data_IF_713260819878
#
_entry.id   IF_713260819878
#
_cell.length_a   1.000
_cell.length_b   1.000
_cell.length_c   1.000
_cell.angle_alpha   90.00
_cell.angle_beta   90.00
_cell.angle_gamma   90.00
#
_symmetry.space_group_name_H-M   'P 1'
#
loop_
_entity.id
_entity.type
_entity.pdbx_description
1 polymer ?
#
# COMPACT_ATOMS: atom_id res chain seq x y z
N UNK A 1 22.57 -29.60 -30.27
CA UNK A 1 21.28 -29.60 -29.47
C UNK A 1 19.87 -29.86 -30.74
N UNK A 2 19.27 -30.89 -30.75
CA UNK A 2 18.34 -30.61 -31.34
C UNK A 2 16.83 -29.75 -30.48
N UNK A 3 16.04 -29.40 -31.58
CA UNK A 3 14.56 -28.57 -31.39
C UNK A 3 14.36 -28.84 -30.37
N UNK A 4 13.79 -30.27 -29.56
CA UNK A 4 13.46 -30.52 -28.29
C UNK A 4 14.02 -30.68 -27.41
N UNK A 5 15.63 -30.71 -27.62
CA UNK A 5 16.40 -30.27 -26.26
C UNK A 5 17.05 -28.75 -26.20
N UNK A 6 16.80 -27.70 -26.97
CA UNK A 6 16.45 -26.76 -26.72
C UNK A 6 14.90 -26.17 -25.95
N UNK A 7 14.22 -26.68 -26.37
CA UNK A 7 12.55 -26.20 -25.85
C UNK A 7 13.18 -27.01 -24.48
N UNK A 8 13.62 -27.85 -23.96
CA UNK A 8 13.51 -28.33 -22.57
C UNK A 8 14.42 -27.63 -21.60
N UNK A 9 15.64 -27.23 -22.14
CA UNK A 9 16.47 -26.30 -21.51
C UNK A 9 16.00 -24.88 -21.27
N UNK A 10 14.88 -24.00 -21.82
CA UNK A 10 14.46 -23.23 -21.79
C UNK A 10 13.27 -23.29 -21.04
N UNK A 11 12.38 -24.27 -21.00
CA UNK A 11 11.55 -24.81 -19.65
C UNK A 11 12.20 -24.68 -18.78
N UNK A 12 13.54 -25.71 -18.40
CA UNK A 12 13.90 -25.69 -17.20
C UNK A 12 14.82 -24.65 -16.61
N UNK A 13 15.61 -23.54 -17.43
CA UNK A 13 15.80 -22.40 -16.89
C UNK A 13 14.20 -21.47 -16.52
N UNK A 14 13.53 -21.35 -16.71
CA UNK A 14 12.23 -20.72 -16.97
C UNK A 14 11.48 -21.17 -15.91
N UNK A 15 11.33 -22.50 -15.60
CA UNK A 15 10.95 -22.96 -14.03
C UNK A 15 11.69 -22.75 -12.74
N UNK A 16 13.21 -22.33 -13.70
CA UNK A 16 13.99 -22.49 -11.85
C UNK A 16 13.70 -21.04 -11.70
N UNK A 17 13.75 -20.04 -12.63
CA UNK A 17 13.59 -18.74 -12.03
C UNK A 17 12.28 -18.08 -11.44
N UNK A 18 11.28 -19.36 -11.86
CA UNK A 18 9.81 -18.69 -11.51
C UNK A 18 9.96 -19.73 -9.95
N UNK A 19 10.68 -20.49 -9.56
CA UNK A 19 10.95 -21.12 -8.29
C UNK A 19 11.67 -20.39 -7.74
N UNK A 20 12.90 -19.67 -7.60
CA UNK A 20 13.84 -18.70 -7.30
C UNK A 20 12.93 -17.51 -6.62
N UNK A 21 12.16 -17.24 -7.58
CA UNK A 21 11.04 -15.85 -7.45
C UNK A 21 9.82 -15.91 -6.87
N UNK A 22 9.65 -17.31 -6.48
CA UNK A 22 8.30 -17.59 -5.71
C UNK A 22 9.02 -17.95 -4.09
N UNK A 23 10.42 -18.34 -4.25
CA UNK A 23 10.84 -18.11 -2.37
C UNK A 23 11.27 -17.02 -2.49
N UNK A 24 11.61 -15.72 -3.24
CA UNK A 24 11.78 -14.65 -2.45
C UNK A 24 10.18 -13.77 -2.33
N UNK A 25 9.32 -14.15 -2.68
CA UNK A 25 7.89 -13.63 -2.43
C UNK A 25 7.43 -14.28 -1.07
N UNK A 26 7.50 -16.27 -0.77
CA UNK A 26 6.88 -16.50 0.17
C UNK A 26 8.05 -16.29 1.28
N UNK A 27 9.30 -15.35 1.51
CA UNK A 27 10.19 -15.03 2.61
C UNK A 27 9.53 -13.90 2.58
N UNK A 28 8.61 -13.37 2.34
CA UNK A 28 8.24 -11.79 2.83
C UNK A 28 6.96 -11.94 4.10
N UNK A 29 6.91 -11.36 4.64
CA UNK A 29 5.91 -11.22 6.00
C UNK A 29 4.53 -11.11 5.40
N UNK A 30 3.53 -11.98 5.88
CA UNK A 30 1.90 -11.42 5.56
C UNK A 30 1.81 -9.45 5.85
N UNK A 31 0.90 -9.21 5.07
CA UNK A 31 1.00 -7.49 5.34
C UNK A 31 -0.15 -7.67 6.47
N UNK A 32 -1.23 -8.69 6.72
CA UNK A 32 -2.31 -9.18 7.78
C UNK A 32 -1.34 -9.17 9.34
N UNK A 33 0.16 -9.23 9.69
CA UNK A 33 0.66 -9.39 10.32
C UNK A 33 0.87 -8.05 10.74
N UNK A 34 1.49 -7.24 9.66
CA UNK A 34 2.31 -6.27 9.60
C UNK A 34 1.33 -5.12 9.85
N UNK A 35 -0.02 -4.94 9.64
CA UNK A 35 -0.74 -4.13 9.56
C UNK A 35 -1.78 -4.17 10.76
N UNK A 36 -1.72 -3.32 11.60
CA UNK A 36 -2.23 -3.39 13.15
C UNK A 36 -4.09 -3.83 12.97
N UNK A 37 -4.46 -4.57 13.49
CA UNK A 37 -6.14 -5.28 13.50
C UNK A 37 -6.79 -3.76 13.50
N UNK A 38 -8.13 -3.69 12.67
CA UNK A 38 -8.68 -2.70 12.53
C UNK A 38 -9.53 -2.80 14.79
N UNK A 39 -9.68 -1.53 14.86
CA UNK A 39 -10.08 -1.08 16.12
C UNK A 39 -11.76 -1.81 16.14
N UNK A 40 -12.01 -1.92 17.08
CA UNK A 40 -13.11 -1.67 17.53
C UNK A 40 -14.58 -0.63 17.42
N UNK A 41 -15.09 -0.64 16.60
CA UNK A 41 -15.98 0.73 16.55
C UNK A 41 -17.06 1.57 17.90
N UNK A 42 -16.35 2.37 18.12
CA UNK A 42 -16.65 3.32 19.03
C UNK A 42 -17.40 4.64 19.22
N UNK A 43 -18.08 5.14 19.41
CA UNK A 43 -18.76 6.43 18.91
C UNK A 43 -18.07 7.39 20.44
N UNK A 44 -18.58 8.34 20.21
CA UNK A 44 -17.93 9.13 21.19
C UNK A 44 -18.51 9.31 22.39
N UNK A 45 -17.71 9.41 23.32
CA UNK A 45 -18.61 9.65 24.92
C UNK A 45 -18.27 11.26 25.79
N UNK A 46 -19.03 11.82 25.71
CA UNK A 46 -18.99 13.16 26.42
C UNK A 46 -18.82 12.35 28.27
N UNK A 47 -17.75 12.68 28.09
CA UNK A 47 -17.79 12.35 30.31
C UNK A 47 -18.10 13.24 30.94
N UNK A 48 -19.60 12.93 31.01
CA UNK A 48 -20.67 13.12 32.17
C UNK A 48 -19.91 12.63 33.72
N UNK A 49 -19.95 14.04 34.29
CA UNK A 49 -19.39 14.29 35.26
C UNK A 49 -18.25 14.10 36.40
N UNK A 50 -17.23 14.76 36.64
CA UNK A 50 -16.43 14.38 38.28
C UNK A 50 -16.18 12.92 38.73
N UNK A 51 -15.86 12.04 38.32
CA UNK A 51 -15.48 10.51 39.15
C UNK A 51 -14.00 10.20 39.20
N UNK A 52 -13.58 11.28 39.80
CA UNK A 52 -11.94 11.12 39.93
C UNK A 52 -11.81 9.72 40.84
N UNK A 53 -11.51 8.95 39.66
CA UNK A 53 -11.24 7.72 39.64
C UNK A 53 -9.82 7.35 39.12
N UNK A 54 -8.67 7.50 40.27
CA UNK A 54 -7.22 6.72 39.65
C UNK A 54 -6.85 6.87 38.45
N UNK A 55 -6.05 7.85 38.22
CA UNK A 55 -5.18 8.34 37.06
C UNK A 55 -3.94 6.74 36.92
N UNK A 56 -4.66 5.78 36.87
CA UNK A 56 -4.17 4.56 36.44
C UNK A 56 -3.99 5.12 34.71
N UNK A 57 -2.85 4.38 34.30
CA UNK A 57 -2.40 4.81 32.98
C UNK A 57 -2.90 3.07 32.79
N UNK A 58 -3.96 2.89 32.68
CA UNK A 58 -4.53 2.01 31.64
C UNK A 58 -4.69 2.06 30.55
N UNK A 59 -3.00 1.22 30.51
CA UNK A 59 -2.79 0.69 28.92
C UNK A 59 -4.13 -0.33 28.75
N UNK A 60 -4.82 0.22 27.75
CA UNK A 60 -6.33 -0.45 27.17
C UNK A 60 -6.00 -2.10 27.28
N UNK A 61 -6.79 -2.84 28.02
CA UNK A 61 -6.64 -4.34 27.76
C UNK A 61 -7.21 -4.76 27.03
N UNK A 62 -7.66 -3.70 25.70
CA UNK A 62 -8.69 -4.47 24.46
C UNK A 62 -7.80 -4.23 23.38
N UNK A 63 -6.37 -2.67 23.46
CA UNK A 63 -6.03 -2.83 22.06
C UNK A 63 -4.96 -4.39 21.85
N UNK A 64 -5.62 -4.60 20.64
CA UNK A 64 -5.05 -6.07 19.99
C UNK A 64 -3.30 -6.11 20.36
N UNK A 65 -2.77 -6.84 21.57
CA UNK A 65 -1.69 -7.72 22.04
C UNK A 65 -0.55 -7.02 21.16
N UNK A 66 0.27 -6.34 21.54
CA UNK A 66 1.53 -5.80 21.48
C UNK A 66 2.73 -7.71 21.16
N UNK A 67 1.80 -8.70 21.39
CA UNK A 67 2.21 -10.25 21.54
C UNK A 67 2.12 -10.76 19.94
N UNK A 68 2.96 -9.95 18.87
CA UNK A 68 3.01 -10.27 17.94
C UNK A 68 4.54 -9.88 16.77
N UNK A 69 4.42 -8.96 17.92
CA UNK A 69 6.02 -8.35 16.89
C UNK A 69 7.16 -9.31 17.20
N UNK A 70 7.60 -10.34 17.95
CA UNK A 70 8.74 -10.58 18.24
C UNK A 70 8.78 -12.53 17.03
N UNK A 71 7.30 -12.72 16.54
CA UNK A 71 7.76 -13.94 15.81
C UNK A 71 7.87 -13.40 14.39
N UNK A 72 7.25 -12.27 14.64
CA UNK A 72 7.37 -11.83 12.79
C UNK A 72 8.89 -11.68 12.17
N UNK A 73 9.45 -12.36 11.06
CA UNK A 73 10.92 -12.23 10.81
C UNK A 73 10.14 -11.34 9.68
N UNK A 74 10.03 -9.69 9.72
CA UNK A 74 10.08 -8.92 8.55
C UNK A 74 11.18 -8.93 8.52
N UNK A 75 11.75 -9.11 7.03
CA UNK A 75 12.79 -8.74 6.35
C UNK A 75 13.41 -7.20 6.32
N UNK A 76 14.84 -6.94 6.66
CA UNK A 76 15.13 -5.60 6.76
C UNK A 76 15.04 -4.90 5.29
N UNK A 77 15.00 -3.70 5.13
CA UNK A 77 15.19 -2.33 4.23
C UNK A 77 16.27 -2.76 3.41
N UNK A 78 17.82 -2.90 3.71
CA UNK A 78 18.60 -2.93 3.21
C UNK A 78 18.43 -4.31 2.18
N UNK A 79 17.78 -5.51 3.10
CA UNK A 79 17.52 -7.02 2.48
C UNK A 79 16.63 -6.91 1.24
N UNK A 80 15.47 -6.10 1.65
CA UNK A 80 14.36 -6.13 0.32
C UNK A 80 14.91 -5.43 -0.85
N UNK A 81 15.99 -3.87 -0.39
CA UNK A 81 16.55 -3.54 -1.43
C UNK A 81 17.23 -4.59 -2.62
N UNK A 82 18.17 -5.16 -1.86
CA UNK A 82 18.67 -6.21 -2.58
C UNK A 82 18.48 -7.16 -3.40
N UNK A 83 17.53 -7.58 -2.75
CA UNK A 83 16.37 -8.80 -3.36
C UNK A 83 15.42 -7.88 -4.55
N UNK A 84 15.28 -6.94 -3.89
CA UNK A 84 14.69 -5.62 -5.74
C UNK A 84 15.81 -5.68 -6.65
N UNK A 85 16.75 -5.41 -6.54
CA UNK A 85 17.76 -5.20 -7.03
C UNK A 85 17.51 -6.66 -7.75
N UNK A 86 17.90 -7.77 -7.29
CA UNK A 86 18.70 -8.89 -8.13
C UNK A 86 17.58 -9.78 -8.73
N UNK A 87 16.54 -9.35 -8.43
CA UNK A 87 15.04 -9.83 -9.40
C UNK A 87 14.93 -8.36 -10.65
N UNK A 88 15.72 -7.37 -10.98
CA UNK A 88 15.75 -6.50 -11.90
C UNK A 88 17.01 -7.12 -12.26
N UNK A 89 18.08 -7.14 -12.38
CA UNK A 89 19.20 -7.78 -12.58
C UNK A 89 18.64 -9.44 -13.40
N UNK A 90 17.77 -10.49 -13.03
CA UNK A 90 17.47 -11.12 -13.37
C UNK A 90 16.64 -10.77 -14.33
N UNK A 91 15.77 -10.18 -14.39
CA UNK A 91 14.87 -10.19 -15.78
C UNK A 91 15.55 -9.16 -16.92
N UNK A 92 16.62 -8.73 -16.66
CA UNK A 92 17.60 -7.88 -18.05
C UNK A 92 18.47 -8.24 -17.65
N UNK A 93 18.87 -9.88 -17.57
CA UNK A 93 19.90 -10.92 -17.98
C UNK A 93 19.16 -11.77 -18.94
N UNK A 94 17.91 -12.18 -18.87
CA UNK A 94 17.18 -13.19 -19.31
C UNK A 94 16.92 -12.71 -21.03
N UNK A 95 16.88 -11.59 -21.17
CA UNK A 95 16.73 -11.11 -22.05
C UNK A 95 17.80 -11.40 -23.05
N UNK A 96 19.19 -11.02 -22.43
CA UNK A 96 20.58 -11.16 -23.00
C UNK A 96 20.78 -12.66 -23.34
N UNK A 97 20.42 -13.73 -22.32
CA UNK A 97 20.67 -15.02 -22.40
C UNK A 97 19.72 -15.64 -23.29
N UNK A 98 18.36 -15.28 -23.56
CA UNK A 98 17.74 -15.61 -24.68
C UNK A 98 18.14 -15.56 -26.18
N UNK A 99 19.12 -14.37 -26.69
CA UNK A 99 19.52 -14.18 -27.17
C UNK A 99 20.85 -14.90 -27.32
N UNK A 100 21.61 -14.99 -26.58
CA UNK A 100 22.72 -15.74 -26.82
C UNK A 100 22.68 -17.21 -26.85
N UNK A 101 21.43 -17.74 -26.51
CA UNK A 101 20.34 -19.19 -26.77
C UNK A 101 20.47 -19.16 -28.32
N UNK A 102 19.82 -18.52 -28.82
CA UNK A 102 18.91 -18.48 -29.94
C UNK A 102 20.47 -18.24 -30.98
N UNK A 103 21.32 -17.09 -30.77
CA UNK A 103 22.66 -16.90 -31.87
C UNK A 103 23.06 -18.03 -31.84
N UNK A 104 24.20 -18.99 -30.99
CA UNK A 104 25.08 -19.77 -30.61
C UNK A 104 23.89 -21.27 -31.35
N UNK A 105 22.52 -21.14 -31.48
CA UNK A 105 21.77 -22.56 -31.81
C UNK A 105 21.58 -22.44 -33.09
N UNK A 106 21.61 -20.73 -34.00
CA UNK A 106 21.17 -20.86 -35.24
C UNK A 106 22.60 -20.56 -35.88
N UNK A 107 23.66 -20.22 -35.31
CA UNK A 107 24.89 -20.70 -35.87
C UNK A 107 25.55 -22.01 -36.20
N UNK A 108 25.36 -22.87 -35.44
CA UNK A 108 25.17 -24.18 -35.30
C UNK A 108 24.58 -25.05 -36.70
N UNK A 109 23.09 -24.60 -36.68
CA UNK A 109 22.24 -25.24 -37.34
C UNK A 109 23.10 -24.50 -39.14
N UNK A 110 23.24 -23.51 -39.22
CA UNK A 110 22.96 -23.17 -40.42
C UNK A 110 24.12 -23.16 -40.74
N UNK A 111 25.68 -23.60 -40.32
CA UNK A 111 26.72 -24.69 -41.31
C UNK A 111 26.16 -26.04 -41.34
N UNK A 112 25.28 -26.33 -40.63
CA UNK A 112 24.87 -28.08 -41.41
C UNK A 112 23.86 -27.58 -42.52
N UNK A 113 23.14 -26.83 -42.73
CA UNK A 113 22.84 -26.37 -43.39
C UNK A 113 23.04 -26.04 -45.36
N UNK A 114 24.58 -25.94 -45.45
CA UNK A 114 24.62 -25.39 -46.89
C UNK A 114 24.75 -26.95 -47.62
N UNK A 115 23.56 -27.10 -48.03
CA UNK A 115 22.97 -28.12 -48.73
C UNK A 115 21.76 -28.41 -49.14
N UNK A 116 21.16 -27.39 -49.52
CA UNK A 116 20.05 -26.98 -50.70
C UNK A 116 19.35 -25.62 -50.94
N UNK A 117 19.72 -25.24 -52.18
CA UNK A 117 18.88 -24.07 -52.43
C UNK A 117 17.66 -24.17 -52.71
N UNK A 118 16.83 -23.27 -52.42
CA UNK A 118 15.35 -22.60 -53.77
C UNK A 118 14.36 -22.79 -52.52
N UNK A 119 13.27 -21.44 -52.35
CA UNK A 119 12.42 -20.83 -52.23
C UNK A 119 11.81 -20.79 -50.61
N UNK A 120 11.19 -19.73 -50.60
CA UNK A 120 9.84 -19.33 -50.10
C UNK A 120 9.45 -18.95 -48.47
N UNK A 121 9.38 -17.69 -48.47
CA UNK A 121 8.87 -17.55 -47.67
C UNK A 121 8.56 -17.69 -45.83
N UNK A 122 9.31 -18.31 -45.43
CA UNK A 122 8.98 -18.70 -44.22
C UNK A 122 9.65 -17.11 -43.00
N UNK A 123 8.71 -16.53 -42.80
CA UNK A 123 8.56 -15.57 -41.66
C UNK A 123 8.15 -16.72 -40.61
N UNK A 124 9.13 -17.56 -40.35
CA UNK A 124 8.89 -18.48 -38.47
C UNK A 124 9.46 -17.44 -38.13
N UNK A 125 8.02 -16.44 -37.24
CA UNK A 125 8.39 -16.15 -35.84
C UNK A 125 7.92 -16.94 -34.82
N UNK A 126 9.58 -17.68 -34.95
CA UNK A 126 10.14 -18.32 -33.84
C UNK A 126 9.67 -17.68 -32.45
N UNK A 127 8.79 -17.53 -32.12
CA UNK A 127 8.52 -16.79 -30.72
C UNK A 127 9.30 -17.05 -29.57
N UNK A 128 10.34 -16.35 -29.28
CA UNK A 128 10.99 -15.55 -28.80
C UNK A 128 10.63 -15.36 -27.32
N UNK A 129 9.76 -16.60 -26.77
CA UNK A 129 8.86 -16.90 -25.55
C UNK A 129 9.37 -17.35 -24.73
N UNK A 130 10.58 -17.75 -24.73
CA UNK A 130 11.41 -19.48 -23.85
C UNK A 130 11.14 -18.83 -22.36
N UNK A 131 10.92 -17.54 -21.89
CA UNK A 131 11.06 -17.14 -19.94
C UNK A 131 9.59 -16.16 -20.16
N UNK A 132 8.76 -16.25 -20.61
CA UNK A 132 7.98 -15.88 -20.58
C UNK A 132 6.67 -15.75 -18.85
N UNK A 133 7.06 -17.04 -19.12
CA UNK A 133 7.12 -17.80 -16.95
C UNK A 133 7.61 -16.73 -16.23
N UNK A 134 8.98 -16.96 -16.48
CA UNK A 134 9.53 -16.13 -15.17
C UNK A 134 9.97 -14.61 -15.27
N UNK A 135 9.88 -14.14 -16.93
CA UNK A 135 9.37 -12.47 -17.10
C UNK A 135 8.53 -11.87 -16.30
N UNK A 136 7.22 -12.70 -16.13
CA UNK A 136 5.60 -12.64 -15.67
C UNK A 136 5.93 -12.36 -14.11
N UNK A 137 6.72 -13.55 -13.47
CA UNK A 137 6.77 -14.12 -12.36
C UNK A 137 7.51 -12.78 -11.52
N UNK A 138 8.50 -12.63 -12.53
CA UNK A 138 10.12 -11.56 -11.79
C UNK A 138 8.74 -10.29 -11.65
N UNK A 139 7.80 -9.41 -12.82
CA UNK A 139 7.35 -8.50 -12.67
C UNK A 139 6.82 -8.23 -11.48
N UNK A 140 6.09 -9.45 -11.23
CA UNK A 140 4.80 -9.49 -10.51
C UNK A 140 5.62 -9.27 -8.96
N UNK A 141 6.73 -10.04 -9.09
CA UNK A 141 7.05 -9.91 -7.61
C UNK A 141 8.07 -8.99 -7.27
N UNK A 142 8.40 -8.20 -8.38
CA UNK A 142 8.78 -6.59 -7.96
C UNK A 142 7.47 -5.65 -8.06
N UNK A 143 6.24 -5.93 -8.05
CA UNK A 143 5.55 -5.02 -7.59
C UNK A 143 5.16 -5.14 -6.77
N UNK A 144 5.02 -6.73 -5.87
CA UNK A 144 4.74 -6.67 -4.63
C UNK A 144 5.42 -6.24 -3.55
N UNK A 145 7.14 -6.57 -4.17
CA UNK A 145 8.35 -6.47 -3.20
C UNK A 145 7.91 -4.26 -2.98
N UNK A 146 7.49 -3.92 -4.00
CA UNK A 146 7.86 -2.35 -4.07
C UNK A 146 6.62 -2.08 -2.90
N UNK A 147 5.24 -2.66 -3.04
CA UNK A 147 4.11 -2.38 -2.69
C UNK A 147 4.38 -2.65 -1.27
N UNK A 148 4.71 -3.97 -0.61
CA UNK A 148 5.35 -4.52 0.80
C UNK A 148 6.25 -3.95 1.14
N UNK A 149 7.57 -2.87 0.62
CA UNK A 149 8.51 -2.07 1.16
C UNK A 149 7.60 -0.89 2.20
N UNK A 150 6.43 -0.25 1.11
CA UNK A 150 6.11 0.86 1.38
C UNK A 150 5.21 0.17 2.93
N UNK A 151 4.38 -0.65 2.72
CA UNK A 151 3.50 -0.98 3.84
C UNK A 151 4.69 -1.36 5.20
N UNK A 152 5.48 -2.03 4.81
CA UNK A 152 6.54 -2.31 6.07
C UNK A 152 6.89 -1.07 6.77
N UNK A 153 7.30 -0.15 5.68
CA UNK A 153 7.80 1.24 6.51
C UNK A 153 6.45 2.21 7.29
N UNK A 154 5.35 2.23 6.45
CA UNK A 154 4.53 2.47 7.33
C UNK A 154 3.80 2.52 8.73
N UNK A 155 3.38 0.87 8.59
CA UNK A 155 2.83 0.05 9.20
C UNK A 155 4.04 -0.37 10.59
N UNK A 156 4.90 -0.40 10.18
CA UNK A 156 5.87 -1.17 11.23
C UNK A 156 6.94 -0.03 11.46
N UNK A 157 8.18 0.32 10.76
CA UNK A 157 9.46 1.04 10.63
C UNK A 157 8.67 2.56 11.47
N UNK A 158 7.60 3.20 10.76
CA UNK A 158 6.79 4.07 11.36
C UNK A 158 5.73 4.09 12.37
N UNK A 159 5.69 3.08 12.40
CA UNK A 159 4.34 2.61 13.34
C UNK A 159 4.12 4.08 14.26
N UNK A 160 4.79 3.81 15.08
CA UNK A 160 4.71 4.98 16.47
C UNK A 160 4.62 6.41 16.38
N UNK A 161 4.82 6.88 14.69
CA UNK A 161 5.11 7.98 14.76
C UNK A 161 3.79 8.57 13.40
N UNK A 162 3.42 7.57 12.57
CA UNK A 162 2.60 7.74 11.44
C UNK A 162 1.68 6.81 12.01
N UNK A 163 1.33 5.96 12.46
CA UNK A 163 -0.18 4.93 12.97
C UNK A 163 -0.98 5.32 14.42
N UNK A 164 0.06 5.41 15.39
CA UNK A 164 -0.09 5.61 16.63
C UNK A 164 -0.36 7.22 17.33
N UNK A 165 0.39 7.48 16.46
CA UNK A 165 0.84 9.39 16.87
C UNK A 165 0.53 10.56 15.93
N UNK A 166 -0.48 10.22 14.54
CA UNK A 166 -0.87 11.42 13.95
C UNK A 166 -2.15 11.46 14.36
N UNK A 167 -2.50 12.75 14.30
CA UNK A 167 -3.74 13.55 15.10
C UNK A 167 -4.25 13.16 15.93
N UNK A 168 -3.35 12.34 16.92
CA UNK A 168 -3.53 12.71 18.41
C UNK A 168 -2.65 13.05 19.55
N UNK A 169 -3.16 14.18 20.28
CA UNK A 169 -4.57 14.15 20.46
C UNK A 169 -5.18 14.92 19.82
N UNK A 170 -5.14 15.66 19.28
CA UNK A 170 -5.55 16.37 18.09
C UNK A 170 -5.07 16.73 17.32
N UNK A 171 -5.92 17.18 15.78
CA UNK A 171 -5.25 17.47 14.37
C UNK A 171 -4.13 18.43 14.30
N UNK A 172 -5.13 19.19 15.24
CA UNK A 172 -3.80 20.69 15.55
C UNK A 172 -2.33 20.32 16.13
N UNK A 173 -2.62 19.55 17.04
CA UNK A 173 -1.48 19.72 17.83
C UNK A 173 -0.85 18.09 17.12
N UNK A 174 -0.68 17.19 16.50
CA UNK A 174 0.19 16.28 15.93
C UNK A 174 -0.43 16.28 13.99
N UNK A 175 0.30 17.52 13.34
CA UNK A 175 0.11 17.20 12.48
C UNK A 175 1.12 16.18 11.69
N UNK A 176 0.66 15.94 10.15
CA UNK A 176 1.55 14.85 9.32
C UNK A 176 3.07 15.76 8.83
N UNK A 177 3.23 17.03 8.94
CA UNK A 177 4.97 17.68 9.03
C UNK A 177 5.82 17.21 9.69
N UNK A 178 5.41 16.37 11.24
CA UNK A 178 6.57 15.27 11.37
C UNK A 178 6.89 14.53 10.94
N UNK A 179 6.31 13.87 10.48
CA UNK A 179 6.69 12.72 9.52
C UNK A 179 7.30 13.07 8.40
N UNK A 180 8.01 14.13 7.64
CA UNK A 180 8.54 14.44 7.08
C UNK A 180 9.70 14.81 6.69
N UNK A 181 10.21 14.40 7.75
CA UNK A 181 11.89 14.14 8.39
C UNK A 181 12.49 12.50 8.46
N UNK A 182 11.36 11.68 8.86
CA UNK A 182 11.26 10.43 8.99
C UNK A 182 11.34 9.81 7.78
N UNK A 183 10.13 10.63 6.77
CA UNK A 183 9.81 10.00 5.63
C UNK A 183 10.89 9.96 4.42
N UNK A 184 11.91 11.25 4.81
CA UNK A 184 13.27 11.92 3.87
C UNK A 184 14.52 10.83 4.34
N UNK A 185 14.51 10.77 5.56
CA UNK A 185 15.61 9.43 5.59
C UNK A 185 15.16 8.05 5.36
N UNK A 186 14.08 7.66 5.22
CA UNK A 186 13.82 6.45 4.45
C UNK A 186 13.65 6.71 3.15
N UNK A 187 13.50 7.63 2.36
CA UNK A 187 13.77 7.53 0.73
C UNK A 187 15.32 8.23 0.48
N UNK A 188 15.58 8.75 1.24
CA UNK A 188 17.26 8.46 1.33
C UNK A 188 18.04 7.02 1.29
N UNK A 189 18.09 6.23 2.58
CA UNK A 189 18.43 5.37 2.49
C UNK A 189 17.17 3.90 1.24
N UNK A 190 16.66 4.16 0.83
CA UNK A 190 15.91 3.51 -0.12
C UNK A 190 16.59 3.72 -1.48
N UNK A 191 16.92 4.62 -1.76
CA UNK A 191 17.39 5.01 -3.29
C UNK A 191 18.86 5.16 -3.20
N UNK A 192 19.33 5.00 -2.02
CA UNK A 192 21.42 4.18 -1.85
C UNK A 192 21.01 3.12 -2.23
N UNK A 193 20.26 2.38 -2.08
CA UNK A 193 20.93 0.93 -2.52
C UNK A 193 19.74 0.39 -3.69
N UNK A 194 18.61 0.69 -4.12
CA UNK A 194 17.86 0.58 -5.09
C UNK A 194 18.46 0.91 -6.48
N UNK A 195 18.50 0.23 -7.50
CA UNK A 195 18.62 0.71 -8.83
C UNK A 195 17.93 1.56 -9.49
N UNK A 196 18.22 2.61 -10.24
CA UNK A 196 17.44 3.80 -10.51
C UNK A 196 16.41 3.50 -11.40
N UNK A 197 16.40 2.43 -12.13
CA UNK A 197 14.95 1.82 -12.96
C UNK A 197 13.86 1.76 -11.76
N UNK A 198 14.56 1.42 -10.73
CA UNK A 198 13.15 0.66 -9.82
C UNK A 198 12.82 1.56 -8.87
N UNK A 199 13.63 3.03 -8.73
CA UNK A 199 12.80 3.95 -8.19
C UNK A 199 11.69 4.38 -7.59
N UNK A 200 11.43 4.60 -8.73
CA UNK A 200 9.70 5.19 -9.18
C UNK A 200 9.03 4.36 -8.60
N UNK A 201 9.07 2.73 -8.76
CA UNK A 201 8.28 2.02 -8.50
C UNK A 201 8.18 1.67 -6.88
N UNK A 202 9.43 2.01 -5.92
CA UNK A 202 9.58 1.84 -4.70
C UNK A 202 9.01 3.24 -3.96
N UNK A 203 9.40 4.25 -4.54
CA UNK A 203 8.68 5.57 -4.34
C UNK A 203 7.34 5.31 -4.19
N UNK A 204 6.66 5.04 -5.18
CA UNK A 204 5.08 4.74 -5.70
C UNK A 204 4.21 4.11 -4.81
N UNK A 205 5.35 2.77 -4.41
CA UNK A 205 4.55 2.10 -3.16
C UNK A 205 4.64 2.67 -1.54
N UNK A 206 5.59 3.57 -1.45
CA UNK A 206 5.64 4.34 -0.11
C UNK A 206 4.68 5.30 -0.15
N UNK A 207 4.28 5.93 -1.69
CA UNK A 207 3.29 6.91 -1.45
C UNK A 207 1.89 5.97 -1.17
N UNK A 208 1.62 5.03 -1.58
CA UNK A 208 0.75 4.74 -1.21
C UNK A 208 0.21 4.27 0.11
N UNK A 209 1.74 3.53 0.81
CA UNK A 209 1.29 2.74 2.21
C UNK A 209 1.06 4.20 3.02
N UNK A 210 1.65 5.47 2.67
CA UNK A 210 1.66 6.78 3.16
C UNK A 210 0.32 7.30 3.09
N UNK A 211 -0.44 7.41 2.32
CA UNK A 211 -1.98 7.40 1.67
C UNK A 211 -2.98 6.53 2.66
N UNK A 212 -3.12 5.52 2.52
CA UNK A 212 -3.24 4.19 3.06
C UNK A 212 -3.40 4.34 4.67
N UNK A 213 -2.10 4.56 4.99
CA UNK A 213 -1.64 5.00 6.90
C UNK A 213 -2.82 6.17 6.70
N UNK A 214 -2.41 7.04 6.02
CA UNK A 214 -3.50 8.11 6.64
C UNK A 214 -5.11 8.02 6.49
N UNK A 215 -5.34 7.44 5.40
CA UNK A 215 -6.81 6.79 5.97
C UNK A 215 -7.19 5.89 6.98
N UNK A 216 -6.17 5.20 7.34
CA UNK A 216 -6.31 4.08 8.35
C UNK A 216 -6.33 5.24 9.31
N UNK A 217 -5.37 6.23 9.85
CA UNK A 217 -5.28 6.76 10.71
C UNK A 217 -6.87 8.16 11.18
N UNK A 218 -7.16 8.09 10.26
CA UNK A 218 -8.77 9.13 9.73
C UNK A 218 -10.11 7.92 9.97
N UNK A 219 -10.32 6.80 9.44
CA UNK A 219 -10.96 5.81 10.03
C UNK A 219 -11.39 4.86 10.44
N UNK A 220 -9.86 4.16 11.19
CA UNK A 220 -9.48 3.46 11.86
C UNK A 220 -8.80 3.74 13.08
N UNK A 221 -9.05 5.18 13.75
CA UNK A 221 -7.46 5.45 14.04
C UNK A 221 -7.88 5.59 15.87
N UNK A 222 -8.95 4.60 15.74
CA UNK A 222 -9.59 4.10 17.42
C UNK A 222 -10.38 5.36 18.46
N UNK A 223 -10.63 5.37 19.20
CA UNK A 223 -10.97 6.12 20.62
C UNK A 223 -10.68 6.99 20.84
N UNK A 224 -8.99 7.60 20.33
CA UNK A 224 -8.35 8.60 21.20
C UNK A 224 -8.01 9.40 19.96
N UNK A 225 -8.91 9.43 18.84
CA UNK A 225 -9.19 10.58 17.81
C UNK A 225 -10.36 10.87 17.80
N UNK A 226 -10.74 12.06 17.92
CA UNK A 226 -11.97 12.92 17.44
C UNK A 226 -11.70 14.01 16.67
N UNK A 227 -12.68 14.08 15.78
CA UNK A 227 -12.56 15.24 14.84
C UNK A 227 -13.75 16.13 14.28
N UNK A 228 -13.50 17.80 14.56
CA UNK A 228 -14.55 18.17 14.31
C UNK A 228 -14.82 18.98 12.41
N UNK A 229 -15.97 19.97 11.99
CA UNK A 229 -15.56 19.70 10.50
C UNK A 229 -14.41 20.63 10.16
N UNK A 230 -13.99 21.51 11.35
CA UNK A 230 -13.16 22.70 11.02
C UNK A 230 -11.43 21.69 10.98
N UNK A 231 -11.23 20.84 11.67
CA UNK A 231 -10.26 19.88 11.35
C UNK A 231 -9.97 18.74 9.81
N UNK A 232 -10.89 19.26 8.80
CA UNK A 232 -10.96 18.99 7.35
C UNK A 232 -9.73 20.14 6.32
N UNK A 233 -9.79 21.36 6.87
CA UNK A 233 -8.83 22.13 6.45
C UNK A 233 -7.61 21.61 6.90
N UNK A 234 -7.54 21.20 7.76
CA UNK A 234 -5.84 21.11 8.67
C UNK A 234 -5.09 19.58 7.72
N UNK A 235 -6.33 19.05 7.67
CA UNK A 235 -5.78 17.62 6.98
C UNK A 235 -5.74 17.42 5.38
N UNK A 236 -6.36 18.37 4.90
CA UNK A 236 -6.24 18.83 3.31
C UNK A 236 -4.63 19.60 3.08
N UNK A 237 -4.36 20.69 3.96
CA UNK A 237 -3.10 20.86 3.58
C UNK A 237 -1.90 19.83 4.37
N UNK A 238 -2.03 19.22 5.02
CA UNK A 238 -0.97 17.94 5.43
C UNK A 238 -1.14 17.22 4.41
N UNK A 239 -2.05 16.56 3.65
CA UNK A 239 -2.51 15.86 2.44
C UNK A 239 -1.74 17.00 1.28
N UNK A 240 -1.60 17.81 1.36
CA UNK A 240 -1.24 18.58 -0.01
C UNK A 240 0.54 18.67 0.48
N UNK A 241 1.22 18.68 1.88
CA UNK A 241 2.58 18.86 2.35
C UNK A 241 2.79 17.33 1.90
N UNK A 242 2.53 16.17 2.11
CA UNK A 242 2.65 14.76 2.04
C UNK A 242 2.91 14.63 0.10
N UNK A 243 2.00 15.34 -0.87
CA UNK A 243 1.97 15.13 -2.23
C UNK A 243 2.80 15.94 -2.65
N UNK A 244 3.22 16.97 -2.24
CA UNK A 244 4.44 17.92 -2.74
C UNK A 244 6.01 17.48 -2.03
N UNK A 245 5.85 16.77 -1.34
CA UNK A 245 7.16 16.20 -0.74
C UNK A 245 7.01 14.65 -1.85
N UNK A 246 6.63 13.97 -2.30
CA UNK A 246 6.94 12.92 -3.03
C UNK A 246 6.99 13.81 -4.69
N UNK A 247 6.34 14.66 -4.57
CA UNK A 247 6.59 15.56 -6.24
C UNK A 247 7.91 15.67 -5.50
N UNK A 248 8.34 16.39 -4.93
CA UNK A 248 9.78 17.38 -5.19
C UNK A 248 10.25 18.03 -6.07
N UNK A 249 9.20 18.78 -6.05
CA UNK A 249 9.65 19.84 -6.87
C UNK A 249 10.10 19.14 -8.94
N UNK A 250 9.84 18.37 -8.89
CA UNK A 250 9.94 17.64 -10.30
C UNK A 250 11.08 16.66 -10.34
N UNK A 251 11.96 16.48 -9.21
CA UNK A 251 12.78 15.70 -9.27
C UNK A 251 12.31 14.26 -8.56
N UNK A 252 11.02 14.59 -7.92
CA UNK A 252 10.35 12.88 -7.30
C UNK A 252 9.71 12.12 -8.44
N UNK A 253 8.22 11.89 -7.74
CA UNK A 253 7.67 11.26 -8.81
C UNK A 253 6.84 11.86 -9.98
N UNK A 254 6.65 11.72 -10.73
CA UNK A 254 5.34 12.20 -11.83
C UNK A 254 4.22 12.80 -10.77
N UNK A 255 4.00 14.43 -11.10
CA UNK A 255 2.56 14.80 -10.34
C UNK A 255 2.01 14.21 -10.75
N UNK A 256 1.32 13.74 -12.01
CA UNK A 256 -0.07 12.70 -12.67
C UNK A 256 0.10 11.27 -11.81
N UNK A 257 0.66 10.57 -11.48
CA UNK A 257 1.30 9.66 -10.83
C UNK A 257 0.58 10.19 -9.40
N UNK A 258 0.90 10.91 -8.56
CA UNK A 258 0.88 11.29 -7.49
C UNK A 258 -0.92 11.50 -7.45
N UNK A 259 -1.20 12.76 -8.09
CA UNK A 259 -2.41 13.11 -8.43
C UNK A 259 -3.57 12.14 -8.73
N UNK A 260 -3.13 11.13 -9.30
CA UNK A 260 -4.22 10.31 -9.12
C UNK A 260 -4.33 8.77 -7.81
N UNK A 261 -3.22 9.49 -7.11
CA UNK A 261 -3.16 8.65 -6.11
C UNK A 261 -3.63 8.98 -4.88
N UNK A 262 -3.84 10.29 -4.53
CA UNK A 262 -4.03 11.36 -3.37
C UNK A 262 -5.90 11.35 -3.68
N UNK A 263 -6.13 10.85 -4.59
CA UNK A 263 -7.92 11.13 -5.22
C UNK A 263 -8.84 10.59 -3.82
N UNK A 264 -8.29 9.16 -3.28
CA UNK A 264 -9.10 8.17 -2.51
C UNK A 264 -9.28 8.92 -0.93
N UNK A 265 -7.87 9.60 -0.67
CA UNK A 265 -7.61 10.16 0.39
C UNK A 265 -8.10 11.57 0.43
N UNK A 266 -8.60 12.55 -0.58
CA UNK A 266 -8.69 13.55 -0.02
C UNK A 266 -10.57 13.70 -0.59
N UNK A 267 -10.73 12.71 -0.83
CA UNK A 267 -12.55 12.46 -0.72
C UNK A 267 -12.79 11.91 0.84
N UNK A 268 -12.23 11.46 1.55
CA UNK A 268 -12.17 11.12 2.88
C UNK A 268 -11.97 12.38 3.73
N UNK A 269 -11.08 12.87 3.47
CA UNK A 269 -11.09 13.91 4.37
C UNK A 269 -12.07 15.45 3.66
N UNK A 270 -12.16 15.19 2.53
CA UNK A 270 -13.70 16.41 2.14
C UNK A 270 -14.91 15.57 2.72
N UNK A 271 -14.93 14.54 2.99
CA UNK A 271 -16.03 13.88 3.78
C UNK A 271 -16.10 14.14 5.05
N UNK A 272 -15.25 14.64 6.02
CA UNK A 272 -14.89 14.84 6.98
C UNK A 272 -15.32 16.89 7.62
N UNK A 273 -14.86 17.38 6.35
CA UNK A 273 -15.66 18.49 5.93
C UNK A 273 -16.99 18.96 6.13
N UNK A 274 -18.05 17.79 5.81
CA UNK A 274 -19.37 18.09 6.02
C UNK A 274 -19.74 17.94 7.80
N UNK A 275 -21.06 18.70 8.03
CA UNK A 275 -21.72 18.76 8.84
C UNK A 275 -22.29 17.11 9.29
N UNK A 276 -22.52 17.35 10.35
CA UNK A 276 -22.89 15.73 10.76
C UNK A 276 -24.21 14.96 10.64
N UNK A 277 -25.10 16.06 9.98
CA UNK A 277 -26.52 15.91 9.55
C UNK A 277 -26.46 15.89 8.21
N UNK A 278 -25.73 15.94 7.27
CA UNK A 278 -25.62 15.46 5.84
C UNK A 278 -25.03 14.56 5.87
N UNK A 279 -24.15 13.81 6.75
CA UNK A 279 -23.62 12.66 6.28
C UNK A 279 -24.60 11.60 6.94
N UNK A 280 -25.48 12.12 8.36
CA UNK A 280 -26.24 10.98 8.48
C UNK A 280 -27.33 10.37 7.41
N UNK A 281 -27.91 11.71 6.59
CA UNK A 281 -29.03 11.46 5.62
C UNK A 281 -28.36 10.98 4.74
N UNK A 282 -26.91 11.18 4.12
CA UNK A 282 -26.34 10.33 2.83
C UNK A 282 -26.51 9.11 3.28
N UNK A 283 -26.05 8.63 4.37
CA UNK A 283 -26.05 7.60 4.93
C UNK A 283 -27.20 6.59 5.05
N UNK A 284 -28.23 7.44 5.27
CA UNK A 284 -29.98 7.06 5.14
C UNK A 284 -30.03 6.41 3.67
N UNK A 285 -29.57 7.70 3.12
CA UNK A 285 -29.69 7.07 1.55
C UNK A 285 -28.82 6.11 0.91
N UNK A 286 -27.51 6.14 1.77
CA UNK A 286 -26.75 4.99 1.17
C UNK A 286 -27.04 3.53 1.36
N UNK A 287 -27.16 3.77 2.70
CA UNK A 287 -28.06 1.92 2.99
C UNK A 287 -29.26 1.50 2.46
N UNK A 288 -30.10 2.41 2.00
CA UNK A 288 -31.38 2.21 1.02
C UNK A 288 -30.95 1.85 -0.89
N UNK A 289 -30.08 2.49 -1.05
CA UNK A 289 -29.35 2.33 -2.29
C UNK A 289 -28.15 0.96 -2.72
N UNK A 290 -27.50 0.32 -1.27
CA UNK A 290 -26.39 -0.54 -1.56
C UNK A 290 -27.03 -1.78 -1.96
N UNK A 291 -28.82 -1.57 -1.46
CA UNK A 291 -29.63 -2.82 -1.89
C UNK A 291 -30.23 -3.01 -3.84
N UNK A 292 -29.83 -1.64 -4.56
CA UNK A 292 -29.65 -1.77 -6.02
C UNK A 292 -27.97 -0.80 -6.25
N UNK A 293 -26.97 -1.40 -5.77
CA UNK A 293 -25.74 -1.05 -6.43
C UNK A 293 -25.77 0.33 -6.28
N UNK A 294 -26.47 1.44 -6.42
CA UNK A 294 -25.84 2.62 -6.43
C UNK A 294 -24.66 3.19 -5.24
N UNK A 295 -24.04 4.32 -5.40
CA UNK A 295 -23.17 5.11 -4.32
C UNK A 295 -23.79 6.42 -3.58
N UNK A 296 -23.97 6.94 -2.46
CA UNK A 296 -24.58 8.00 -1.99
C UNK A 296 -24.20 9.14 -2.41
N UNK A 297 -24.97 10.80 -2.14
CA UNK A 297 -25.19 11.11 -2.72
C UNK A 297 -23.51 12.12 -2.82
N UNK A 298 -22.94 11.89 -1.61
CA UNK A 298 -21.42 12.03 -1.15
C UNK A 298 -20.67 11.27 -2.29
N UNK A 299 -20.78 10.37 -2.69
CA UNK A 299 -19.85 9.05 -3.66
C UNK A 299 -19.11 8.09 -2.48
N UNK A 300 -19.33 8.16 -1.15
CA UNK A 300 -18.92 7.21 -0.54
C UNK A 300 -20.15 6.55 0.28
N UNK A 301 -19.08 4.50 0.78
CA UNK A 301 -20.01 3.48 0.81
C UNK A 301 -20.59 3.92 1.54
N UNK A 302 -21.67 3.22 2.78
CA UNK A 302 -22.11 3.03 3.97
C UNK A 302 -21.09 2.70 5.22
N UNK A 303 -19.80 1.96 5.08
CA UNK A 303 -18.99 1.80 5.97
C UNK A 303 -17.82 2.98 6.33
N UNK A 304 -17.75 3.82 5.11
CA UNK A 304 -16.82 5.10 4.97
C UNK A 304 -17.76 5.88 6.16
N UNK A 305 -18.60 6.65 5.86
CA UNK A 305 -20.03 6.97 6.64
C UNK A 305 -19.76 6.89 7.69
N UNK A 306 -19.82 5.73 8.24
CA UNK A 306 -20.23 4.87 9.46
C UNK A 306 -18.73 5.47 10.06
N UNK A 307 -17.66 4.96 9.85
CA UNK A 307 -16.35 5.12 10.48
C UNK A 307 -15.88 6.63 10.58
N UNK A 308 -16.36 7.57 10.05
CA UNK A 308 -16.42 9.00 10.19
C UNK A 308 -16.89 9.33 11.07
N UNK A 309 -18.25 8.72 11.50
CA UNK A 309 -19.63 9.39 12.31
C UNK A 309 -18.73 8.94 13.88
N UNK A 310 -18.67 7.75 13.49
CA UNK A 310 -18.04 7.02 15.44
C UNK A 310 -16.24 8.15 15.24
N UNK A 311 -15.88 8.76 14.56
CA UNK A 311 -15.21 9.80 15.12
C UNK A 311 -15.33 11.42 15.06
N UNK A 312 -16.69 11.55 14.87
CA UNK A 312 -17.37 12.85 15.35
C UNK A 312 -17.54 13.25 16.64
N UNK A 313 -16.86 14.25 16.95
CA UNK A 313 -16.17 15.03 18.30
C UNK A 313 -18.03 15.46 19.16
N UNK A 314 -19.49 15.07 18.36
CA UNK A 314 -20.45 16.10 19.28
C UNK A 314 -21.10 14.91 19.15
N UNK A 315 -22.15 15.07 20.12
CA UNK A 315 -23.89 14.22 20.38
C UNK A 315 -24.71 13.74 19.28
N UNK A 316 -24.92 14.73 18.35
CA UNK A 316 -25.84 13.95 17.36
C UNK A 316 -25.27 12.98 16.62
N UNK A 317 -24.40 12.78 15.77
CA UNK A 317 -23.25 11.54 15.87
C UNK A 317 -23.70 10.59 16.21
N UNK A 318 -22.80 10.51 17.77
CA UNK A 318 -23.27 9.60 19.14
C UNK A 318 -24.61 9.13 19.13
N UNK A 319 -25.60 9.38 19.07
CA UNK A 319 -26.98 9.66 19.62
C UNK A 319 -27.90 8.51 18.21
N UNK A 320 -27.18 9.23 17.00
CA UNK A 320 -27.47 8.47 16.15
C UNK A 320 -26.91 6.86 16.18
N UNK A 321 -25.58 6.74 15.86
CA UNK A 321 -24.90 5.64 15.90
C UNK A 321 -25.57 4.72 17.38
N UNK A 322 -25.68 5.26 18.19
CA UNK A 322 -26.16 4.69 19.10
C UNK A 322 -27.19 4.02 19.17
N UNK A 323 -28.88 5.07 18.35
CA UNK A 323 -29.72 4.66 18.23
C UNK A 323 -30.13 3.28 16.50
N UNK A 324 -29.92 3.32 15.76
CA UNK A 324 -29.44 2.88 14.45
C UNK A 324 -28.41 1.64 14.39
N UNK A 325 -27.25 1.72 15.10
CA UNK A 325 -26.31 0.75 14.74
C UNK A 325 -25.83 0.11 16.04
N UNK A 326 -26.03 0.41 17.39
CA UNK A 326 -25.79 -0.32 18.74
C UNK A 326 -24.25 0.07 18.83
N UNK A 327 -23.87 0.75 18.44
CA UNK A 327 -22.07 0.83 18.83
C UNK A 327 -22.15 1.43 19.83
N UNK A 328 -21.22 0.65 20.92
CA UNK A 328 -20.94 1.46 22.25
C UNK A 328 -19.91 2.72 22.40
N UNK A 329 -20.14 3.31 23.61
CA UNK A 329 -19.01 4.56 23.72
C UNK A 329 -17.75 3.90 23.67
N UNK A 330 -16.82 5.03 23.78
CA UNK A 330 -15.79 4.70 23.91
C UNK A 330 -15.49 4.94 25.87
N UNK A 331 -14.72 3.87 25.77
CA UNK A 331 -14.12 4.19 27.43
C UNK A 331 -12.73 4.47 27.42
N UNK A 332 -12.96 6.07 26.90
CA UNK A 332 -11.56 6.27 27.37
C UNK A 332 -11.42 6.86 29.12
#
# INVERSE_FOLDING_TARGET
>A
MRSGELKSLFRGIDSAFQVYTKHIVDSLADKEDIIPPVPILTRFGRESGIKAFVKKELTDPRLPDVRKSNDINVLTTPTLCVQLNTLYYAISQLNKLEDSIWERWSKKHHSQTIKRPVNGNSKNSTQKDGFDGSRKDINAAIDHMCEFTGTKTIFWDLREQFIDGLYRPSVAQSRLEILIEPLDLVLSQLCDIIVEPLRDRVVTGLLQASLDGLIRVILDGGPSRMFTPADAKFMEEDLEVLKEFFISGGDGLPRGVVENQVVRARQVIKLLGYETRELIEDLRSASEMEAQGGRSKLGADSKTLIRILCHRSDSEASQFLKKQYKIPKSAA
#
